data_IF_023876718378
#
_entry.id   IF_023876718378
#
_cell.length_a   1.000
_cell.length_b   1.000
_cell.length_c   1.000
_cell.angle_alpha   90.00
_cell.angle_beta   90.00
_cell.angle_gamma   90.00
#
_symmetry.space_group_name_H-M   'P 1'
#
loop_
_entity.id
_entity.type
_entity.pdbx_description
1 polymer ?
#
# COMPACT_ATOMS: atom_id res chain seq x y z
N UNK A 1 -21.71 2.65 12.96
CA UNK A 1 -21.13 2.89 11.86
C UNK A 1 -19.41 2.81 11.68
N UNK A 2 -19.61 2.55 10.21
CA UNK A 2 -18.06 2.03 9.34
C UNK A 2 -17.02 3.10 9.92
N UNK A 3 -16.17 2.47 10.65
CA UNK A 3 -15.03 3.44 10.37
C UNK A 3 -14.03 3.67 8.55
N UNK A 4 -13.74 5.17 8.80
CA UNK A 4 -13.22 5.65 7.66
C UNK A 4 -12.62 4.70 6.49
N UNK A 5 -11.66 3.61 7.25
CA UNK A 5 -11.02 2.73 6.28
C UNK A 5 -11.44 1.60 6.15
N UNK A 6 -12.89 0.93 6.77
CA UNK A 6 -13.83 0.07 6.22
C UNK A 6 -14.47 0.41 5.32
N UNK A 7 -15.24 1.75 5.06
CA UNK A 7 -15.04 2.52 4.06
C UNK A 7 -14.75 2.62 3.05
N UNK A 8 -13.28 2.98 3.18
CA UNK A 8 -12.22 3.10 2.17
C UNK A 8 -12.11 1.45 1.19
N UNK A 9 -11.81 0.61 2.31
CA UNK A 9 -11.46 -0.69 1.70
C UNK A 9 -12.80 -1.53 1.28
N UNK A 10 -14.07 -0.98 1.24
CA UNK A 10 -15.23 -1.61 0.80
C UNK A 10 -15.10 -0.99 -0.65
N UNK A 11 -14.91 0.25 -0.56
CA UNK A 11 -14.77 1.06 -1.80
C UNK A 11 -13.71 0.98 -3.14
N UNK A 12 -12.69 0.21 -2.49
CA UNK A 12 -11.69 -0.11 -3.37
C UNK A 12 -11.49 -1.79 -3.99
N UNK A 13 -12.66 -2.64 -2.78
CA UNK A 13 -13.17 -3.99 -3.20
C UNK A 13 -14.26 -3.86 -4.48
N UNK A 14 -15.17 -3.15 -4.22
CA UNK A 14 -16.06 -2.52 -4.88
C UNK A 14 -15.46 -2.44 -6.49
N UNK A 15 -14.11 -1.48 -6.61
CA UNK A 15 -13.97 -0.84 -7.65
C UNK A 15 -12.72 -1.98 -8.45
N UNK A 16 -12.16 -2.53 -7.79
CA UNK A 16 -11.47 -3.49 -8.46
C UNK A 16 -11.75 -4.66 -9.07
N UNK A 17 -12.66 -4.30 -9.99
CA UNK A 17 -13.17 -5.05 -11.40
C UNK A 17 -12.83 -5.42 -12.66
N UNK A 18 -11.84 -5.47 -12.54
CA UNK A 18 -10.81 -6.35 -13.82
C UNK A 18 -10.47 -6.89 -13.92
N UNK A 19 -11.38 -8.28 -15.19
CA UNK A 19 -11.13 -9.61 -15.48
C UNK A 19 -9.68 -10.17 -15.03
N UNK A 20 -8.68 -9.95 -15.56
CA UNK A 20 -7.01 -10.51 -14.83
C UNK A 20 -7.08 -10.22 -13.16
N UNK A 21 -7.89 -9.99 -12.41
CA UNK A 21 -7.66 -10.02 -10.90
C UNK A 21 -8.73 -10.33 -9.87
N UNK A 22 -9.91 -10.14 -10.72
CA UNK A 22 -11.58 -10.84 -10.54
C UNK A 22 -11.52 -12.03 -9.65
N UNK A 23 -10.71 -12.71 -9.57
CA UNK A 23 -10.48 -14.19 -8.61
C UNK A 23 -10.17 -13.78 -7.54
N UNK A 24 -8.90 -13.16 -7.18
CA UNK A 24 -8.12 -12.96 -6.41
C UNK A 24 -8.90 -11.92 -5.27
N UNK A 25 -9.32 -10.99 -5.89
CA UNK A 25 -10.61 -9.85 -5.51
C UNK A 25 -11.94 -10.68 -4.69
N UNK A 26 -12.44 -11.51 -5.49
CA UNK A 26 -13.65 -12.38 -5.19
C UNK A 26 -13.23 -12.57 -3.64
N UNK A 27 -12.21 -13.44 -3.81
CA UNK A 27 -11.41 -14.17 -2.70
C UNK A 27 -11.60 -13.20 -1.18
N UNK A 28 -10.89 -12.26 -1.45
CA UNK A 28 -10.54 -11.50 -0.38
C UNK A 28 -11.82 -10.76 -0.13
N UNK A 29 -12.67 -10.41 -0.84
CA UNK A 29 -13.89 -10.46 -0.53
C UNK A 29 -15.00 -11.03 0.61
N UNK A 30 -14.81 -11.92 0.27
CA UNK A 30 -15.73 -13.32 0.82
C UNK A 30 -15.11 -13.39 2.11
N UNK A 31 -13.29 -13.54 2.53
CA UNK A 31 -12.79 -13.09 4.06
C UNK A 31 -12.65 -12.09 4.91
N UNK A 32 -12.58 -11.30 3.86
CA UNK A 32 -12.45 -10.15 4.63
C UNK A 32 -12.95 -10.03 5.99
N UNK A 33 -13.89 -10.37 6.47
CA UNK A 33 -14.36 -10.51 7.87
C UNK A 33 -12.96 -11.29 8.86
N UNK A 34 -12.39 -12.18 8.13
CA UNK A 34 -11.54 -13.09 8.79
C UNK A 34 -10.12 -12.60 8.44
N UNK A 35 -9.67 -11.60 7.58
CA UNK A 35 -8.16 -10.77 8.25
C UNK A 35 -8.35 -10.45 9.37
N UNK A 36 -7.07 -9.77 9.70
CA UNK A 36 -6.88 -9.42 10.40
C UNK A 36 -6.20 -8.02 10.45
N UNK A 37 -7.08 -6.74 9.86
CA UNK A 37 -6.95 -5.59 9.17
C UNK A 37 -5.80 -4.29 10.28
N UNK A 38 -5.09 -4.47 10.19
CA UNK A 38 -4.78 -3.38 10.70
C UNK A 38 -4.11 -2.05 10.00
N UNK A 39 -3.74 -0.61 11.16
CA UNK A 39 -3.03 0.17 10.51
C UNK A 39 -1.63 -0.22 10.63
N UNK A 40 -0.62 0.36 9.69
CA UNK A 40 0.75 0.68 10.19
C UNK A 40 1.08 1.18 11.13
N UNK A 41 1.05 1.12 12.34
CA UNK A 41 1.50 2.18 13.16
C UNK A 41 3.06 1.90 13.50
N UNK A 42 4.36 2.49 12.88
CA UNK A 42 5.32 2.14 12.67
C UNK A 42 5.99 0.50 13.04
N UNK A 43 5.30 -0.29 12.46
CA UNK A 43 5.37 -2.19 12.68
C UNK A 43 6.63 -2.16 11.31
N UNK A 44 6.35 -1.32 10.18
CA UNK A 44 7.41 -1.64 9.80
C UNK A 44 8.54 -0.06 9.17
N UNK A 45 8.64 0.53 10.24
CA UNK A 45 9.67 2.18 10.31
C UNK A 45 10.24 1.86 11.17
N UNK A 46 11.12 2.24 11.84
CA UNK A 46 11.98 3.46 12.79
C UNK A 46 10.62 4.26 13.76
N UNK A 47 10.35 3.94 14.82
CA UNK A 47 9.55 5.27 15.16
C UNK A 47 10.22 6.83 15.33
N UNK A 48 8.79 7.48 14.93
CA UNK A 48 9.19 9.27 14.84
C UNK A 48 9.80 9.07 13.23
N UNK A 49 9.43 8.22 12.11
CA UNK A 49 9.63 8.20 10.82
C UNK A 49 8.48 9.19 9.90
N UNK A 50 8.89 10.17 9.28
CA UNK A 50 8.43 11.10 8.49
C UNK A 50 7.18 10.28 7.22
N UNK A 51 6.05 9.54 8.06
CA UNK A 51 5.51 8.60 6.88
C UNK A 51 4.49 9.42 5.59
N UNK A 52 4.24 11.10 6.64
CA UNK A 52 3.65 11.73 5.65
C UNK A 52 2.32 11.31 6.38
N UNK A 53 1.02 12.46 6.37
CA UNK A 53 -0.35 12.24 7.11
C UNK A 53 -1.11 11.72 6.21
N UNK A 54 -1.21 11.33 4.40
CA UNK A 54 -2.20 10.59 4.23
C UNK A 54 -2.03 9.38 4.50
N UNK A 55 -0.75 8.89 4.07
CA UNK A 55 -0.15 7.24 5.01
C UNK A 55 -0.70 7.01 5.90
N UNK A 56 -0.17 7.96 7.03
CA UNK A 56 -0.50 7.45 8.57
C UNK A 56 -2.25 7.34 9.05
N UNK A 57 -3.13 8.54 7.93
CA UNK A 57 -4.35 8.30 7.80
C UNK A 57 -5.23 7.03 7.40
N UNK A 58 -4.60 6.99 6.60
CA UNK A 58 -5.02 6.17 5.50
C UNK A 58 -4.44 4.74 4.86
N UNK A 59 -3.74 4.01 5.50
CA UNK A 59 -3.01 2.55 5.38
C UNK A 59 -3.56 1.64 5.92
N UNK A 60 -3.75 0.49 5.57
CA UNK A 60 -4.71 -0.65 5.89
C UNK A 60 -3.93 -1.91 5.46
N UNK A 61 -3.53 -2.95 6.58
CA UNK A 61 -3.22 -3.85 5.42
C UNK A 61 -3.78 -5.28 6.61
N UNK A 62 -3.31 -6.40 5.79
CA UNK A 62 -3.42 -7.33 6.54
C UNK A 62 -2.35 -8.68 5.94
N UNK A 63 -1.74 -9.15 7.04
CA UNK A 63 -0.92 -10.22 6.55
C UNK A 63 -1.51 -11.32 6.88
N UNK A 64 -1.70 -12.19 5.75
CA UNK A 64 -2.52 -13.52 5.36
C UNK A 64 -0.91 -14.67 5.90
N UNK A 65 0.05 -14.92 5.42
CA UNK A 65 1.69 -15.28 5.74
C UNK A 65 2.27 -14.58 6.17
N UNK A 66 3.06 -14.56 7.24
CA UNK A 66 4.74 -14.42 7.57
C UNK A 66 4.22 -14.67 8.78
N UNK A 67 5.31 -13.31 9.79
CA UNK A 67 5.92 -13.75 10.92
C UNK A 67 4.51 -13.36 12.04
N UNK A 68 4.84 -13.39 13.69
CA UNK A 68 3.95 -13.19 14.33
C UNK A 68 2.93 -11.99 14.10
N UNK A 69 1.48 -12.44 14.18
CA UNK A 69 0.34 -11.76 13.67
C UNK A 69 -0.21 -12.04 12.36
N UNK A 70 0.34 -12.62 11.65
CA UNK A 70 0.05 -13.74 10.16
C UNK A 70 -1.25 -14.77 11.10
N UNK A 71 -1.77 -14.63 9.79
CA UNK A 71 -3.22 -16.06 9.95
C UNK A 71 -2.70 -17.27 10.07
N UNK A 72 -0.99 -17.54 8.64
CA UNK A 72 -0.56 -18.35 8.83
C UNK A 72 1.02 -17.81 8.67
N UNK A 73 1.80 -19.07 10.09
CA UNK A 73 2.76 -18.47 10.53
C UNK A 73 4.30 -18.64 9.85
N UNK A 74 4.97 -18.05 8.90
CA UNK A 74 6.64 -18.09 8.67
C UNK A 74 7.40 -17.20 9.20
N UNK A 75 8.56 -17.42 9.05
CA UNK A 75 9.44 -15.83 9.06
C UNK A 75 10.29 -16.23 7.68
N UNK A 76 9.82 -16.93 6.85
CA UNK A 76 10.19 -17.02 5.33
C UNK A 76 10.02 -15.84 4.08
N UNK A 77 8.80 -15.59 4.38
CA UNK A 77 8.64 -14.98 3.22
C UNK A 77 7.25 -14.16 4.02
N UNK A 78 6.83 -13.16 3.55
CA UNK A 78 5.36 -11.98 4.23
C UNK A 78 4.28 -12.28 2.81
N UNK A 79 3.46 -12.74 2.74
CA UNK A 79 2.02 -12.27 1.72
C UNK A 79 0.87 -11.66 2.83
N UNK A 80 0.77 -10.23 2.20
CA UNK A 80 -1.10 -9.97 2.74
C UNK A 80 -1.76 -8.92 1.79
N UNK A 81 -2.37 -8.29 2.18
CA UNK A 81 -3.36 -7.24 1.09
C UNK A 81 -2.92 -6.05 1.93
N UNK A 82 -2.52 -5.22 0.84
CA UNK A 82 -2.59 -3.72 1.28
C UNK A 82 -3.31 -2.36 0.29
N UNK A 83 -4.04 -1.30 1.49
CA UNK A 83 -4.76 -0.65 0.59
C UNK A 83 -3.74 1.08 0.85
N UNK A 84 -4.35 1.60 0.55
CA UNK A 84 -3.90 2.84 0.49
C UNK A 84 -5.33 4.13 0.20
N UNK A 85 -5.36 4.65 1.02
CA UNK A 85 -6.92 6.03 0.86
C UNK A 85 -6.39 6.63 -0.53
N UNK A 86 -7.69 7.54 -0.85
CA UNK A 86 -7.17 8.67 -1.85
C UNK A 86 -6.46 9.67 -1.51
N UNK A 87 -5.87 9.98 -2.02
CA UNK A 87 -5.17 11.45 -2.12
C UNK A 87 -3.77 11.42 -1.39
N UNK A 88 -3.10 10.26 -1.14
CA UNK A 88 -2.20 9.58 -0.65
C UNK A 88 -0.96 9.63 -1.07
N UNK A 89 0.16 10.20 -0.38
CA UNK A 89 1.61 10.11 -0.94
C UNK A 89 1.92 8.75 0.14
N UNK A 90 2.81 7.49 -0.80
CA UNK A 90 3.59 6.69 0.49
C UNK A 90 4.82 7.14 -0.27
N UNK A 91 5.64 8.21 0.80
CA UNK A 91 6.85 8.65 0.84
C UNK A 91 8.10 7.54 -0.05
N UNK A 92 8.68 7.98 -0.53
CA UNK A 92 10.30 7.19 -0.83
C UNK A 92 10.55 6.48 0.13
N UNK A 93 10.56 5.46 -0.21
CA UNK A 93 10.97 4.43 1.00
C UNK A 93 12.08 3.19 0.18
N UNK A 94 12.87 2.42 1.29
CA UNK A 94 13.36 1.36 0.76
C UNK A 94 13.52 0.67 1.48
N UNK A 95 13.65 -0.77 1.28
CA UNK A 95 13.77 -1.97 2.62
C UNK A 95 14.74 -3.23 1.40
N UNK A 96 15.55 -3.73 2.46
CA UNK A 96 16.15 -4.93 2.14
C UNK A 96 15.86 -6.20 1.57
N UNK A 97 13.97 -6.59 1.81
CA UNK A 97 13.67 -7.78 1.26
C UNK A 97 13.03 -7.23 0.16
N UNK A 98 13.35 -8.18 -1.28
CA UNK A 98 13.08 -7.91 -2.20
C UNK A 98 11.49 -7.60 -1.94
N UNK A 99 10.77 -7.05 -2.78
CA UNK A 99 8.87 -6.93 -2.79
C UNK A 99 8.15 -6.84 -4.04
N UNK A 100 7.13 -8.08 -4.10
CA UNK A 100 6.59 -8.16 -5.11
C UNK A 100 4.79 -6.97 -4.84
N UNK A 101 4.40 -6.41 -5.76
CA UNK A 101 2.93 -6.02 -5.55
C UNK A 101 2.32 -6.43 -7.27
N UNK A 102 0.74 -7.02 -6.60
CA UNK A 102 -0.18 -7.16 -7.63
C UNK A 102 -1.36 -5.79 -7.08
N UNK A 103 -1.18 -5.20 -8.28
CA UNK A 103 -2.12 -4.22 -7.97
C UNK A 103 -3.59 -4.59 -8.69
N UNK A 104 -4.51 -4.39 -7.79
CA UNK A 104 -5.86 -4.93 -7.78
C UNK A 104 -7.19 -4.09 -8.14
N UNK A 105 -6.50 -2.65 -7.78
CA UNK A 105 -7.39 -1.36 -7.84
C UNK A 105 -7.25 -0.69 -9.20
N UNK A 106 -8.22 0.20 -9.01
CA UNK A 106 -7.54 1.20 -10.00
C UNK A 106 -6.19 2.02 -10.34
N UNK A 107 -6.18 2.86 -11.36
CA UNK A 107 -4.73 3.25 -11.55
C UNK A 107 -3.87 3.86 -10.06
N UNK A 108 -3.14 3.42 -10.48
CA UNK A 108 -1.62 4.31 -9.35
C UNK A 108 -0.60 4.47 -10.01
N UNK A 109 -0.11 5.51 -9.14
CA UNK A 109 1.44 6.34 -10.05
C UNK A 109 2.64 5.58 -8.94
N UNK A 110 3.72 4.93 -9.34
CA UNK A 110 4.68 4.93 -9.06
C UNK A 110 5.99 5.67 -9.38
N UNK A 111 6.99 5.31 -8.19
CA UNK A 111 8.65 6.15 -8.66
C UNK A 111 9.66 5.09 -7.94
N UNK A 112 10.39 4.88 -9.13
CA UNK A 112 11.33 3.99 -9.03
C UNK A 112 13.20 5.17 -8.66
N UNK A 113 13.88 4.68 -7.87
CA UNK A 113 14.59 5.08 -7.70
C UNK A 113 14.90 7.19 -7.60
N UNK A 114 14.11 7.51 -7.38
CA UNK A 114 13.98 8.95 -7.26
C UNK A 114 13.73 9.09 -8.84
N UNK A 115 13.24 8.53 -9.63
CA UNK A 115 12.97 8.78 -11.30
C UNK A 115 11.68 9.28 -11.50
N UNK A 116 11.02 9.36 -12.99
CA UNK A 116 9.52 9.30 -13.21
C UNK A 116 8.46 8.63 -12.45
N UNK A 117 7.59 9.56 -12.27
CA UNK A 117 6.44 8.86 -12.26
C UNK A 117 5.97 7.95 -13.67
N UNK A 118 5.77 6.93 -13.26
CA UNK A 118 4.96 5.96 -13.99
C UNK A 118 3.33 5.35 -13.63
N UNK A 119 2.59 5.46 -14.13
CA UNK A 119 1.31 5.12 -13.89
C UNK A 119 1.07 3.76 -14.46
N UNK A 120 0.75 3.01 -13.32
CA UNK A 120 0.24 1.35 -13.44
C UNK A 120 -1.44 0.75 -13.40
N UNK A 121 -1.83 0.32 -13.95
CA UNK A 121 -3.57 -0.21 -13.81
C UNK A 121 -3.28 -1.82 -12.81
N UNK A 122 -4.75 -1.94 -12.84
CA UNK A 122 -5.20 -3.44 -12.25
C UNK A 122 -4.42 -4.39 -13.30
N UNK A 123 -3.93 -5.63 -12.26
CA UNK A 123 -3.43 -6.87 -12.99
C UNK A 123 -1.79 -6.01 -13.02
N UNK A 124 -1.15 -5.05 -12.75
CA UNK A 124 0.06 -4.69 -13.19
C UNK A 124 0.93 -5.59 -12.05
N UNK A 125 2.13 -5.99 -12.40
CA UNK A 125 2.74 -6.64 -11.06
C UNK A 125 4.42 -5.82 -11.08
N UNK A 126 4.33 -5.22 -9.92
CA UNK A 126 5.59 -3.91 -9.55
C UNK A 126 6.26 -4.38 -8.52
N UNK A 127 7.83 -5.20 -9.29
CA UNK A 127 8.74 -5.50 -8.93
C UNK A 127 9.98 -4.56 -8.34
N UNK A 128 9.66 -4.45 -6.96
CA UNK A 128 10.91 -4.01 -6.00
C UNK A 128 12.16 -4.40 -5.45
N UNK A 129 13.47 -4.49 -6.23
CA UNK A 129 14.72 -5.27 -5.50
C UNK A 129 14.88 -4.64 -4.26
N UNK A 130 16.08 -5.76 -3.81
CA UNK A 130 16.63 -5.27 -2.57
C UNK A 130 17.28 -3.95 -2.06
N UNK A 131 16.83 -2.82 -1.37
CA UNK A 131 17.20 -1.77 -0.83
C UNK A 131 17.03 -0.33 -2.23
N UNK A 132 16.17 -1.53 -3.27
CA UNK A 132 15.58 0.08 -4.42
C UNK A 132 14.31 0.74 -3.20
N UNK A 133 14.48 2.03 -3.94
CA UNK A 133 14.13 3.21 -3.70
C UNK A 133 12.96 3.14 -4.43
N UNK A 134 11.37 3.27 -3.61
CA UNK A 134 10.61 3.18 -4.38
C UNK A 134 9.03 4.18 -3.38
N UNK A 135 8.30 4.58 -4.34
CA UNK A 135 7.31 5.57 -3.58
C UNK A 135 5.38 5.54 -4.45
N UNK A 136 4.82 5.37 -4.13
CA UNK A 136 3.26 5.16 -4.13
C UNK A 136 2.19 6.37 -4.19
N UNK A 137 2.12 6.79 -5.77
CA UNK A 137 1.05 8.19 -5.35
C UNK A 137 -0.46 7.50 -5.62
N UNK A 138 -1.04 7.71 -4.80
CA UNK A 138 -2.84 7.48 -5.15
C UNK A 138 -3.53 8.86 -4.89
N UNK A 139 -4.24 9.09 -6.11
CA UNK A 139 -5.29 9.66 -6.56
C UNK A 139 -6.61 9.83 -5.75
N UNK A 140 -7.54 10.10 -6.67
CA UNK A 140 -8.84 10.23 -6.11
C UNK A 140 -9.32 8.79 -5.18
N UNK A 141 -9.05 7.31 -6.04
CA UNK A 141 -9.42 6.46 -6.02
C UNK A 141 -8.79 5.17 -5.24
N UNK A 142 -8.91 4.87 -4.17
CA UNK A 142 -8.02 3.74 -2.80
C UNK A 142 -7.29 3.02 -4.05
N UNK A 143 -6.34 2.72 -3.65
CA UNK A 143 -5.23 1.82 -3.78
C UNK A 143 -5.49 0.44 -2.98
N UNK A 144 -5.36 -0.72 -3.93
CA UNK A 144 -5.79 -2.12 -2.97
C UNK A 144 -4.33 -2.98 -4.03
N UNK A 145 -4.05 -3.93 -3.49
CA UNK A 145 -2.92 -4.25 -3.85
C UNK A 145 -2.51 -5.75 -2.87
N UNK A 146 -2.16 -6.95 -3.48
CA UNK A 146 -1.09 -7.74 -2.56
C UNK A 146 0.22 -7.27 -2.54
N UNK A 147 0.94 -7.52 -1.63
CA UNK A 147 2.26 -7.25 -1.25
C UNK A 147 2.90 -8.99 -1.59
N UNK A 148 3.67 -9.25 -1.57
CA UNK A 148 4.60 -9.95 -1.25
C UNK A 148 6.46 -9.84 -0.85
N UNK A 149 6.77 -10.19 0.32
CA UNK A 149 8.42 -9.92 0.93
C UNK A 149 8.68 -11.53 0.75
N UNK A 150 9.86 -11.43 -0.18
CA UNK A 150 10.01 -13.03 -0.27
C UNK A 150 10.91 -13.26 0.75
N UNK A 151 11.85 -12.62 1.70
CA UNK A 151 12.34 -12.58 2.40
C UNK A 151 13.09 -11.25 3.73
N UNK A 152 13.84 -11.66 4.46
CA UNK A 152 13.42 -10.49 5.35
C UNK A 152 12.71 -9.61 5.84
N UNK A 153 11.79 -10.47 6.25
CA UNK A 153 10.08 -10.26 6.52
C UNK A 153 10.55 -9.24 7.70
N UNK A 154 10.86 -9.14 8.96
CA UNK A 154 11.22 -8.93 10.06
C UNK A 154 12.36 -7.32 9.91
N UNK A 155 12.53 -6.83 8.29
CA UNK A 155 13.52 -5.80 8.45
C UNK A 155 12.79 -4.32 8.56
N UNK A 156 13.55 -3.49 8.64
CA UNK A 156 12.74 -2.05 8.93
C UNK A 156 12.73 -1.46 7.47
N UNK A 157 11.78 -0.14 7.50
CA UNK A 157 12.29 0.27 5.98
C UNK A 157 12.95 1.37 6.55
N UNK A 158 13.44 2.39 5.64
CA UNK A 158 14.02 3.58 5.19
C UNK A 158 13.03 4.69 4.77
N UNK A 159 12.80 5.73 5.73
CA UNK A 159 12.48 7.06 4.33
C UNK A 159 13.36 7.76 4.08
N UNK A 160 13.17 7.94 2.68
CA UNK A 160 14.44 9.00 1.77
C UNK A 160 13.58 10.48 1.61
N UNK A 161 14.16 11.44 2.31
CA UNK A 161 13.30 12.53 2.11
C UNK A 161 13.89 13.86 0.62
N UNK A 162 12.87 13.46 -0.11
CA UNK A 162 12.81 14.05 -1.48
C UNK A 162 12.58 15.58 -1.56
N UNK A 163 12.94 16.79 -1.87
CA UNK A 163 12.41 17.92 -1.91
C UNK A 163 10.72 17.95 -2.45
N UNK A 164 10.38 17.58 -3.65
CA UNK A 164 9.17 17.85 -3.88
C UNK A 164 8.04 16.99 -3.13
N UNK A 165 8.38 16.00 -2.01
CA UNK A 165 7.49 15.43 -1.06
C UNK A 165 5.95 16.73 -0.74
N UNK A 166 6.88 17.43 0.45
CA UNK A 166 6.08 18.47 0.93
C UNK A 166 4.83 18.96 -0.65
N UNK A 167 5.53 19.15 -1.96
CA UNK A 167 4.82 20.13 -2.42
C UNK A 167 3.68 19.07 -3.02
N UNK A 168 4.12 17.90 -3.28
CA UNK A 168 3.22 16.66 -3.80
C UNK A 168 1.83 16.53 -2.58
N UNK A 169 2.23 16.75 -1.77
CA UNK A 169 1.04 16.58 -0.05
C UNK A 169 0.30 17.76 -0.30
N UNK A 170 1.07 18.68 -0.14
CA UNK A 170 -0.03 20.17 -0.57
C UNK A 170 -0.95 20.32 -1.48
N UNK A 171 -0.81 19.43 -2.82
CA UNK A 171 -1.85 19.51 -4.01
C UNK A 171 -2.83 18.13 -3.73
N UNK A 172 -2.47 17.06 -3.41
CA UNK A 172 -3.24 16.31 -2.81
C UNK A 172 -3.97 16.76 -1.61
N UNK A 173 -3.80 17.75 -0.92
CA UNK A 173 -4.73 18.04 0.27
C UNK A 173 -5.76 19.14 -0.75
N UNK A 174 -5.02 19.74 -1.67
CA UNK A 174 -6.25 20.91 -2.22
C UNK A 174 -7.17 20.00 -3.33
N UNK A 175 -6.70 18.58 -3.72
CA UNK A 175 -7.41 18.11 -4.82
C UNK A 175 -8.45 17.52 -3.83
N UNK A 176 -8.38 17.38 -2.75
CA UNK A 176 -8.86 16.12 -1.93
C UNK A 176 -10.13 17.46 -1.18
N UNK A 177 -10.09 18.31 -1.13
CA UNK A 177 -11.37 19.27 -0.83
C UNK A 177 -12.00 19.89 -1.84
N UNK A 178 -11.16 19.49 -2.89
CA UNK A 178 -12.31 20.27 -4.33
C UNK A 178 -12.92 19.15 -4.56
N UNK A 179 -12.81 17.61 -4.16
CA UNK A 179 -13.53 16.39 -4.31
C UNK A 179 -14.86 16.22 -3.73
N UNK A 180 -15.06 16.99 -2.24
CA UNK A 180 -15.65 16.80 -1.45
C UNK A 180 -16.90 17.70 -1.52
#
# INVERSE_FOLDING_TARGET
ILNNNERMLKTALSQANDPSVSGIVMNITECTKDLRWKKDNFDFYPEGSDLGRGYTESNLHAQIIGPDGSLFKTNEFMIGVFMLGPWTLYKDHSHIAPELYINLSSKSDWRFDFGPWCRFGAGTLVWNSENQVHATLVSEMPFLSIFAWLNEVNCLCKIHHVSDHRQIENQLLLQSAEAL
#
